data_IF_670591113591
#
_entry.id   IF_670591113591
#
_cell.length_a   1.000
_cell.length_b   1.000
_cell.length_c   1.000
_cell.angle_alpha   90.00
_cell.angle_beta   90.00
_cell.angle_gamma   90.00
#
_symmetry.space_group_name_H-M   'P 1'
#
loop_
_entity.id
_entity.type
_entity.pdbx_description
1 polymer ?
#
# COMPACT_ATOMS: atom_id res chain seq x y z
N UNK A 1 -8.84 4.55 -23.39
CA UNK A 1 -7.59 5.72 -23.10
C UNK A 1 -7.90 5.94 -21.47
N UNK A 2 -6.85 5.85 -20.71
CA UNK A 2 -6.61 6.60 -19.30
C UNK A 2 -5.96 7.95 -19.75
N UNK A 3 -7.62 8.96 -19.04
CA UNK A 3 -7.06 10.39 -18.64
C UNK A 3 -5.92 10.31 -18.10
N UNK A 4 -4.74 11.54 -17.93
CA UNK A 4 -3.70 11.84 -17.15
C UNK A 4 -4.71 11.86 -15.79
N UNK A 5 -3.90 11.95 -14.73
CA UNK A 5 -4.36 11.72 -13.26
C UNK A 5 -6.00 10.85 -12.97
N UNK A 6 -5.81 10.10 -13.37
CA UNK A 6 -6.73 9.13 -13.28
C UNK A 6 -5.87 8.00 -13.20
N UNK A 7 -6.31 7.03 -12.06
CA UNK A 7 -5.62 5.99 -11.92
C UNK A 7 -6.35 4.59 -12.72
N UNK A 8 -5.32 3.49 -12.31
CA UNK A 8 -5.54 2.21 -13.13
C UNK A 8 -6.06 1.65 -12.16
N UNK A 9 -7.18 0.87 -12.17
CA UNK A 9 -8.23 0.13 -11.24
C UNK A 9 -7.03 -1.15 -10.76
N UNK A 10 -5.92 -1.46 -11.18
CA UNK A 10 -4.95 -2.66 -10.35
C UNK A 10 -4.32 -1.75 -9.59
N UNK A 11 -4.00 -2.09 -8.16
CA UNK A 11 -3.26 -1.56 -7.28
C UNK A 11 -2.13 -2.78 -6.35
N UNK A 12 -1.54 -2.28 -5.94
CA UNK A 12 -0.81 -3.94 -4.84
C UNK A 12 -0.60 -3.10 -2.89
N UNK A 13 -0.86 -4.23 -2.78
CA UNK A 13 -0.41 -3.84 -1.23
C UNK A 13 0.75 -4.41 -0.74
N UNK A 14 1.47 -4.01 0.60
CA UNK A 14 2.73 -4.18 0.75
C UNK A 14 2.76 -4.58 2.43
N UNK A 15 2.51 -5.44 3.08
CA UNK A 15 2.56 -5.71 4.21
C UNK A 15 4.13 -6.15 4.33
N UNK A 16 4.26 -4.53 5.90
CA UNK A 16 5.37 -4.56 6.45
C UNK A 16 5.32 -5.57 7.38
N UNK A 17 6.23 -6.69 8.27
CA UNK A 17 6.52 -7.31 9.25
C UNK A 17 8.02 -7.71 9.65
N UNK A 18 7.76 -8.00 10.80
CA UNK A 18 9.05 -8.68 11.85
C UNK A 18 8.82 -9.86 12.06
N UNK A 19 9.79 -10.69 12.41
CA UNK A 19 9.58 -11.88 13.09
C UNK A 19 8.83 -12.10 14.01
N UNK A 20 8.83 -11.33 15.03
CA UNK A 20 7.67 -11.34 16.11
C UNK A 20 6.12 -10.64 16.07
N UNK A 21 5.80 -11.19 14.52
CA UNK A 21 4.72 -10.32 13.77
C UNK A 21 3.62 -8.85 14.35
N UNK A 22 5.04 -7.99 14.47
CA UNK A 22 4.44 -6.94 14.71
C UNK A 22 4.54 -6.47 12.83
N UNK A 23 3.37 -5.44 12.73
CA UNK A 23 2.92 -4.92 11.34
C UNK A 23 3.15 -3.61 11.13
N UNK A 24 3.19 -2.74 10.66
CA UNK A 24 3.52 -1.47 9.83
C UNK A 24 1.83 -1.04 9.42
N UNK A 25 1.51 -0.13 10.25
CA UNK A 25 0.25 0.56 9.65
C UNK A 25 0.33 1.97 9.44
N UNK A 26 -0.04 2.94 8.38
CA UNK A 26 -0.38 4.22 7.89
C UNK A 26 -1.33 4.86 8.38
N UNK A 27 -1.92 6.21 8.80
CA UNK A 27 -2.91 6.48 8.88
C UNK A 27 -2.81 7.62 8.10
N UNK A 28 -3.78 7.56 6.69
CA UNK A 28 -4.15 8.53 6.07
C UNK A 28 -4.54 9.77 6.45
N UNK A 29 -4.21 10.95 5.84
CA UNK A 29 -3.99 12.13 5.97
C UNK A 29 -5.47 12.89 5.28
N UNK A 30 -6.31 11.93 4.49
CA UNK A 30 -7.76 12.08 4.00
C UNK A 30 -8.76 11.93 4.61
N UNK A 31 -8.62 10.91 5.68
CA UNK A 31 -9.53 9.94 6.49
C UNK A 31 -8.72 9.60 7.73
N UNK A 32 -9.21 10.79 8.73
CA UNK A 32 -8.67 10.58 9.99
C UNK A 32 -8.89 9.03 10.50
N UNK A 33 -8.15 8.68 11.08
CA UNK A 33 -8.27 6.71 11.94
C UNK A 33 -8.65 6.05 10.96
N UNK A 34 -8.07 6.32 9.52
CA UNK A 34 -8.12 5.39 8.86
C UNK A 34 -6.38 4.66 8.16
N UNK A 35 -6.51 3.31 9.41
CA UNK A 35 -5.31 3.09 9.22
C UNK A 35 -5.02 1.92 7.82
N UNK A 36 -4.07 1.11 7.39
CA UNK A 36 -3.77 1.12 6.40
C UNK A 36 -2.39 0.11 6.18
N UNK A 37 -2.22 -0.88 5.60
CA UNK A 37 -0.70 -1.07 5.02
C UNK A 37 -0.42 -0.33 3.52
N UNK A 38 0.66 -0.48 3.23
CA UNK A 38 0.88 0.57 2.24
C UNK A 38 0.15 0.08 1.25
N UNK A 39 -0.35 0.81 0.14
CA UNK A 39 -1.16 0.72 -0.71
C UNK A 39 -0.95 1.59 -1.97
N UNK A 40 -1.01 1.30 -3.38
CA UNK A 40 -1.13 2.29 -4.19
C UNK A 40 -1.71 1.78 -5.47
N UNK A 41 -1.85 2.54 -6.78
CA UNK A 41 -2.52 1.98 -7.98
C UNK A 41 -1.07 1.56 -8.88
N UNK A 42 -1.41 0.91 -9.50
CA UNK A 42 -0.41 0.78 -10.83
C UNK A 42 -0.47 1.78 -11.64
N UNK A 43 0.97 2.37 -11.64
CA UNK A 43 1.49 3.16 -13.15
C UNK A 43 1.52 2.63 -14.36
N UNK A 44 0.96 3.55 -15.53
CA UNK A 44 1.86 2.56 -16.98
C UNK A 44 3.09 2.66 -16.93
N UNK A 45 2.90 1.32 -17.39
CA UNK A 45 4.18 0.69 -17.76
C UNK A 45 5.18 0.01 -16.86
N UNK A 46 4.51 0.31 -15.53
CA UNK A 46 5.20 -0.45 -14.25
C UNK A 46 4.50 -1.81 -14.50
N UNK A 47 5.31 -2.92 -13.94
CA UNK A 47 5.25 -3.86 -13.40
C UNK A 47 4.97 -3.73 -12.21
N UNK A 48 4.11 -4.97 -11.98
CA UNK A 48 3.48 -5.05 -10.48
C UNK A 48 4.33 -4.92 -8.81
N UNK A 49 5.55 -5.64 -9.39
CA UNK A 49 6.69 -5.69 -7.97
C UNK A 49 6.93 -4.36 -8.38
N UNK A 50 7.44 -3.43 -9.72
CA UNK A 50 7.47 -2.01 -9.78
C UNK A 50 6.83 -0.93 -8.92
N UNK A 51 5.41 -0.97 -9.14
CA UNK A 51 4.32 -0.58 -8.41
C UNK A 51 4.84 -0.53 -6.73
N UNK A 52 4.95 -1.79 -6.15
CA UNK A 52 4.73 -2.28 -4.82
C UNK A 52 6.49 -1.77 -4.46
N UNK A 53 7.33 -1.55 -5.07
CA UNK A 53 8.54 -1.06 -4.85
C UNK A 53 8.56 0.61 -4.50
N UNK A 54 7.76 1.09 -5.85
CA UNK A 54 7.67 2.64 -5.77
C UNK A 54 6.89 2.82 -4.25
N UNK A 55 5.48 3.04 -4.35
CA UNK A 55 4.90 2.90 -3.36
C UNK A 55 5.38 2.86 -1.78
N UNK A 56 5.65 1.56 -1.34
CA UNK A 56 6.62 1.19 -0.58
C UNK A 56 7.52 2.84 -0.04
N UNK A 57 8.36 2.66 -1.58
CA UNK A 57 9.45 3.65 -0.90
C UNK A 57 8.88 5.45 -0.63
N UNK A 58 7.72 5.76 -1.54
CA UNK A 58 7.19 6.77 -1.53
C UNK A 58 6.75 7.36 -0.17
N UNK A 59 5.91 6.09 0.56
CA UNK A 59 5.32 6.36 1.29
C UNK A 59 5.69 5.87 2.86
N UNK A 60 6.50 5.17 2.99
CA UNK A 60 7.71 4.99 4.31
C UNK A 60 8.69 5.24 4.12
N UNK A 61 9.49 5.63 3.09
CA UNK A 61 11.60 5.90 2.94
C UNK A 61 11.92 4.60 2.63
N UNK A 62 11.06 3.62 2.75
CA UNK A 62 11.88 1.86 2.76
C UNK A 62 12.02 1.65 1.13
N UNK A 63 13.38 1.08 1.56
CA UNK A 63 13.60 0.62 0.31
C UNK A 63 14.07 -0.99 0.18
N UNK A 64 12.47 -1.56 -0.48
CA UNK A 64 12.82 -3.40 -0.24
C UNK A 64 13.83 -3.61 -0.51
N UNK A 65 14.58 -3.08 -1.80
CA UNK A 65 16.07 -3.90 -2.03
C UNK A 65 17.27 -3.97 -1.05
N UNK A 66 17.01 -2.67 -0.36
CA UNK A 66 18.06 -2.64 1.26
C UNK A 66 17.72 -3.84 2.00
N UNK A 67 16.74 -4.63 1.86
CA UNK A 67 16.21 -5.76 2.90
C UNK A 67 15.55 -6.76 2.33
N UNK A 68 16.49 -7.43 0.94
CA UNK A 68 16.70 -8.67 0.69
C UNK A 68 15.05 -8.64 -0.32
N UNK A 69 14.51 -7.46 -0.54
CA UNK A 69 13.21 -7.59 -1.95
C UNK A 69 12.32 -7.97 -1.29
N UNK A 70 11.12 -7.80 -1.80
CA UNK A 70 9.80 -8.32 -1.85
C UNK A 70 9.45 -9.34 -2.14
N UNK A 71 8.42 -10.21 -1.23
CA UNK A 71 8.12 -11.51 -2.21
C UNK A 71 6.84 -11.01 -2.65
N UNK A 72 6.49 -12.01 -3.61
CA UNK A 72 5.26 -11.95 -4.34
C UNK A 72 4.48 -12.54 -3.77
N UNK A 73 3.24 -12.65 -3.22
CA UNK A 73 2.28 -13.63 -2.19
C UNK A 73 1.60 -14.67 -3.55
N UNK A 74 1.64 -13.98 -4.79
CA UNK A 74 0.84 -14.04 -6.07
C UNK A 74 -0.66 -14.51 -5.58
N UNK A 75 -1.23 -13.80 -4.60
CA UNK A 75 -2.67 -13.48 -4.00
C UNK A 75 -3.20 -12.60 -4.85
N UNK A 76 -4.43 -12.18 -4.90
CA UNK A 76 -5.13 -10.91 -5.38
C UNK A 76 -6.40 -10.97 -4.68
N UNK A 77 -6.94 -9.91 -4.77
CA UNK A 77 -8.36 -9.31 -4.84
C UNK A 77 -8.73 -8.22 -5.43
N UNK A 78 -10.25 -9.07 -5.16
CA UNK A 78 -10.96 -7.87 -6.00
C UNK A 78 -11.96 -6.83 -5.23
N UNK A 79 -12.19 -6.03 -4.90
CA UNK A 79 -13.10 -5.07 -3.86
C UNK A 79 -13.40 -3.92 -4.58
N UNK A 80 -14.69 -3.69 -3.83
CA UNK A 80 -15.37 -2.13 -4.57
C UNK A 80 -14.93 -1.08 -4.28
N UNK A 81 -14.72 -0.08 -4.69
CA UNK A 81 -13.41 0.91 -4.61
C UNK A 81 -14.73 2.04 -3.93
N UNK A 82 -14.65 2.82 -2.70
CA UNK A 82 -15.89 3.57 -1.93
C UNK A 82 -16.22 4.17 -2.74
N UNK A 83 -17.68 5.13 -2.61
CA UNK A 83 -18.12 5.56 -3.80
C UNK A 83 -17.09 7.72 -3.61
N UNK A 84 -16.57 7.60 -2.53
CA UNK A 84 -16.06 9.09 -2.59
C UNK A 84 -14.66 9.02 -3.24
N UNK A 85 -13.79 7.87 -3.74
CA UNK A 85 -12.98 7.80 -4.09
C UNK A 85 -13.30 7.72 -5.82
N UNK A 86 -14.22 7.01 -6.11
CA UNK A 86 -14.40 6.48 -7.70
C UNK A 86 -13.94 7.62 -8.95
N UNK A 87 -14.29 9.06 -8.04
CA UNK A 87 -14.06 9.91 -9.14
C UNK A 87 -12.22 10.07 -10.01
N UNK A 88 -11.68 9.58 -8.64
CA UNK A 88 -9.98 9.26 -9.18
C UNK A 88 -9.24 8.22 -9.90
N UNK A 89 -10.36 7.28 -10.59
CA UNK A 89 -10.58 6.28 -11.67
C UNK A 89 -11.10 6.97 -13.05
N UNK A 90 -10.95 5.93 -14.08
CA UNK A 90 -11.86 6.23 -15.49
C UNK A 90 -13.58 5.93 -15.28
N UNK A 91 -14.28 6.61 -15.67
CA UNK A 91 -16.00 6.44 -15.88
C UNK A 91 -16.02 4.98 -15.61
N UNK A 92 -16.81 4.96 -14.99
CA UNK A 92 -17.60 3.64 -14.97
C UNK A 92 -16.84 2.26 -13.87
N UNK A 93 -15.76 2.86 -13.44
CA UNK A 93 -15.21 2.02 -12.93
C UNK A 93 -15.49 2.12 -11.69
N UNK A 94 -15.84 0.72 -10.61
CA UNK A 94 -16.13 -0.03 -9.81
C UNK A 94 -15.78 -0.30 -8.69
N UNK A 95 -14.84 -1.17 -9.54
CA UNK A 95 -13.90 -1.98 -8.76
C UNK A 95 -11.97 -2.42 -8.99
N UNK A 96 -11.40 -2.18 -7.90
CA UNK A 96 -9.79 -2.33 -8.08
C UNK A 96 -9.77 -3.51 -7.98
N UNK A 97 -8.17 -4.35 -8.95
CA UNK A 97 -8.00 -5.61 -8.24
C UNK A 97 -6.74 -5.03 -7.81
N UNK A 98 -6.43 -5.85 -6.40
CA UNK A 98 -5.47 -5.24 -5.40
C UNK A 98 -4.36 -6.75 -5.29
N UNK A 99 -3.21 -6.81 -5.64
CA UNK A 99 -1.81 -7.51 -5.44
C UNK A 99 -1.04 -7.77 -4.19
N UNK A 100 -1.02 -8.76 -3.46
CA UNK A 100 -0.54 -8.74 -2.20
C UNK A 100 1.38 -9.10 -2.59
N UNK A 101 1.84 -8.26 -1.33
CA UNK A 101 3.26 -8.26 -1.51
C UNK A 101 3.55 -8.27 0.21
N UNK A 102 4.72 -8.63 0.23
CA UNK A 102 5.07 -8.66 1.81
C UNK A 102 7.25 -8.21 1.82
N UNK A 103 6.89 -7.33 2.69
CA UNK A 103 8.57 -7.26 3.03
C UNK A 103 8.71 -7.71 4.31
N UNK A 104 9.49 -8.54 4.62
CA UNK A 104 10.02 -8.64 5.92
C UNK A 104 11.42 -7.89 6.48
N UNK A 105 11.27 -7.36 7.80
CA UNK A 105 12.48 -6.54 8.08
C UNK A 105 12.40 -7.58 9.84
N UNK A 106 13.68 -7.03 10.11
CA UNK A 106 14.26 -7.76 11.39
C UNK A 106 13.70 -7.57 12.52
N UNK A 107 13.39 -5.79 12.31
CA UNK A 107 12.55 -5.35 13.48
C UNK A 107 12.05 -3.98 13.26
N UNK A 108 11.53 -3.47 14.01
CA UNK A 108 10.83 -2.12 13.18
C UNK A 108 11.87 -1.28 12.86
N UNK A 109 11.16 -0.45 11.85
CA UNK A 109 12.46 0.53 11.29
C UNK A 109 12.20 2.09 11.64
N UNK A 110 12.73 3.20 11.61
CA UNK A 110 11.93 4.90 11.49
C UNK A 110 11.26 4.67 9.62
N UNK A 111 10.37 5.57 10.08
CA UNK A 111 9.43 5.68 8.62
C UNK A 111 9.68 6.98 8.77
N UNK A 112 9.48 7.63 7.36
CA UNK A 112 9.35 8.58 6.37
C UNK A 112 8.21 9.16 5.58
N UNK A 113 7.32 9.30 6.08
CA UNK A 113 6.03 9.35 6.02
C UNK A 113 6.05 10.75 4.47
N UNK A 114 4.99 10.25 3.49
CA UNK A 114 4.56 11.79 2.58
C UNK A 114 3.59 12.31 3.29
N UNK A 115 3.68 13.72 4.00
CA UNK A 115 2.67 14.15 4.66
C UNK A 115 1.13 14.37 4.03
N UNK A 116 1.52 14.29 2.38
CA UNK A 116 0.58 14.68 2.10
C UNK A 116 -0.35 13.53 1.74
N UNK A 117 -0.16 12.28 2.01
CA UNK A 117 -0.98 11.08 1.53
C UNK A 117 -1.09 10.42 3.20
N UNK A 118 -0.48 10.44 4.14
CA UNK A 118 -0.03 9.74 5.55
C UNK A 118 0.38 10.48 6.43
N UNK A 119 -0.62 10.41 7.81
CA UNK A 119 -0.32 11.87 8.76
C UNK A 119 0.58 11.03 10.06
N UNK A 120 0.17 9.68 9.99
CA UNK A 120 1.13 9.10 11.33
C UNK A 120 1.48 7.52 10.92
N UNK A 121 2.44 6.91 11.93
CA UNK A 121 2.77 5.60 11.49
C UNK A 121 2.60 4.91 12.97
N UNK A 122 2.40 3.38 12.76
CA UNK A 122 2.41 2.71 13.81
C UNK A 122 2.87 1.14 13.79
N UNK A 123 4.07 0.52 14.33
CA UNK A 123 3.82 -1.17 14.54
C UNK A 123 3.36 -1.65 15.60
N UNK A 124 2.45 -2.37 14.84
CA UNK A 124 1.16 -3.21 16.39
C UNK A 124 1.38 -4.56 15.71
N UNK A 125 1.40 -5.30 17.13
CA UNK A 125 0.99 -6.77 16.97
C UNK A 125 0.19 -7.20 16.13
N UNK A 126 0.29 -8.35 15.37
CA UNK A 126 -0.48 -8.68 13.83
C UNK A 126 -1.80 -9.01 13.85
N UNK A 127 -2.32 -9.45 15.48
CA UNK A 127 -3.80 -9.54 15.81
C UNK A 127 -4.59 -8.07 15.82
N UNK A 128 -3.96 -7.57 16.47
CA UNK A 128 -4.06 -6.10 16.44
C UNK A 128 -4.13 -4.92 15.55
N UNK A 129 -3.33 -5.54 14.35
CA UNK A 129 -3.29 -4.52 12.84
C UNK A 129 -4.77 -4.90 12.48
N UNK A 130 -5.12 -6.21 12.32
CA UNK A 130 -6.02 -7.23 11.58
C UNK A 130 -7.16 -6.07 11.87
N UNK A 131 -7.65 -5.84 13.46
CA UNK A 131 -8.28 -5.05 14.15
C UNK A 131 -9.28 -3.73 13.66
N UNK A 132 -8.00 -3.12 13.00
CA UNK A 132 -8.06 -1.98 12.58
C UNK A 132 -8.50 -1.99 11.15
#
# INVERSE_FOLDING_TARGET
MIRMGTKIPVSTLVLVATPDLRVLLIERADVPDYWQSVTGSQEPRETLAETANRELLEETGIDAAAHGGLADWKLSNVYEIYPRWRHRYPPHTTHTTEHGFALLLPEPVAVRLDARAHRAYVWLPWAEAAAE
#
